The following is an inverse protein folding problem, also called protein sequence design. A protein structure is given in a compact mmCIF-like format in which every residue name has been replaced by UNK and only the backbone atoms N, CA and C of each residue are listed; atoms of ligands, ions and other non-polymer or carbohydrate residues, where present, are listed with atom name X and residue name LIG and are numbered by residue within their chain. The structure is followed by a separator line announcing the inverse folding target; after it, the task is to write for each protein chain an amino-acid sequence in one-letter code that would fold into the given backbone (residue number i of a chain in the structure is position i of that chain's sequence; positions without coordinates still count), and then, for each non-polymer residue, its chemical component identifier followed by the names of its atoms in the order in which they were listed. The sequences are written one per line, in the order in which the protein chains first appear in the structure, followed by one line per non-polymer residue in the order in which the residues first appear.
data_IF_264252005396
#
_entry.id   IF_264252005396
#
_cell.length_a   1.000
_cell.length_b   1.000
_cell.length_c   1.000
_cell.angle_alpha   90.00
_cell.angle_beta   90.00
_cell.angle_gamma   90.00
#
_symmetry.space_group_name_H-M   'P 1'
#
loop_
_entity.id
_entity.type
_entity.pdbx_description
1 polymer ?
#
# COMPACT_ATOMS: atom_id res chain seq x y z
N UNK A 1 17.74 20.94 -57.59
CA UNK A 1 18.10 20.18 -57.35
C UNK A 1 18.43 19.59 -55.79
N UNK A 2 17.79 18.88 -54.92
CA UNK A 2 17.58 18.50 -53.74
C UNK A 2 18.31 17.28 -53.28
N UNK A 3 19.72 17.56 -52.84
CA UNK A 3 20.47 16.38 -52.43
C UNK A 3 20.32 15.99 -51.46
N UNK A 4 18.88 15.78 -51.00
CA UNK A 4 18.88 14.22 -49.94
C UNK A 4 20.12 13.29 -49.48
N UNK A 5 20.58 13.52 -48.24
CA UNK A 5 21.29 12.47 -47.87
C UNK A 5 20.76 11.48 -47.66
N UNK A 6 20.65 9.69 -48.13
CA UNK A 6 19.79 8.63 -47.49
C UNK A 6 20.34 8.84 -46.76
N UNK A 7 20.35 8.63 -45.15
CA UNK A 7 20.49 7.98 -44.29
C UNK A 7 20.36 6.62 -44.20
N UNK A 8 21.59 5.98 -44.79
CA UNK A 8 21.54 4.57 -44.11
C UNK A 8 21.13 3.87 -43.48
N UNK A 9 20.00 2.70 -43.15
CA UNK A 9 19.38 1.85 -42.19
C UNK A 9 20.38 1.74 -41.22
N UNK A 10 20.34 1.90 -40.19
CA UNK A 10 21.14 1.15 -39.14
C UNK A 10 21.26 -0.46 -39.43
N UNK A 11 22.26 -1.25 -39.82
CA UNK A 11 22.41 -2.68 -40.27
C UNK A 11 21.14 -3.08 -38.86
N UNK A 12 20.89 -4.96 -38.93
CA UNK A 12 20.29 -5.48 -37.78
C UNK A 12 20.83 -5.75 -36.84
N UNK A 13 22.66 -5.85 -37.48
CA UNK A 13 23.62 -6.06 -36.01
C UNK A 13 23.68 -5.46 -35.15
N UNK A 14 24.24 -3.56 -35.74
CA UNK A 14 24.13 -2.80 -34.87
C UNK A 14 22.84 -2.60 -34.14
N UNK A 15 21.70 -2.32 -34.23
CA UNK A 15 20.24 -1.85 -33.49
C UNK A 15 19.99 -3.60 -32.42
N UNK A 16 20.33 -4.44 -32.87
CA UNK A 16 20.78 -5.87 -31.93
C UNK A 16 21.64 -5.47 -31.17
N UNK A 17 22.77 -5.23 -31.29
CA UNK A 17 24.08 -4.47 -29.92
C UNK A 17 23.00 -3.10 -29.60
N UNK A 18 22.79 -2.40 -29.84
CA UNK A 18 22.27 -1.43 -29.13
C UNK A 18 20.69 -1.65 -28.12
N UNK A 19 20.30 -2.72 -28.61
CA UNK A 19 18.98 -3.12 -28.17
C UNK A 19 19.43 -4.20 -26.73
N UNK A 20 20.41 -4.69 -26.64
CA UNK A 20 20.85 -5.44 -25.57
C UNK A 20 22.06 -4.39 -24.78
N UNK A 21 22.42 -3.23 -25.19
CA UNK A 21 22.96 -2.05 -23.98
C UNK A 21 21.74 -1.51 -23.46
N UNK A 22 20.46 -1.43 -24.16
CA UNK A 22 19.38 -0.99 -23.54
C UNK A 22 18.58 -2.09 -23.02
N UNK A 23 19.07 -3.53 -22.32
CA UNK A 23 18.89 -4.53 -21.94
C UNK A 23 18.99 -4.61 -20.90
N UNK A 24 19.40 -4.12 -20.13
CA UNK A 24 19.85 -3.60 -18.79
C UNK A 24 18.84 -4.27 -17.60
N UNK A 25 18.58 -5.45 -17.26
CA UNK A 25 17.39 -5.59 -16.26
C UNK A 25 17.49 -4.48 -15.21
N UNK A 26 16.53 -3.68 -15.34
CA UNK A 26 16.27 -2.95 -14.04
C UNK A 26 15.64 -3.88 -12.74
N UNK A 27 16.97 -3.37 -12.28
CA UNK A 27 17.19 -4.40 -10.34
C UNK A 27 15.54 -3.94 -9.88
N UNK A 28 14.75 -4.41 -10.06
CA UNK A 28 13.48 -4.26 -9.12
C UNK A 28 14.30 -4.21 -8.06
N UNK A 29 14.34 -3.48 -7.13
CA UNK A 29 14.29 -3.48 -5.33
C UNK A 29 13.38 -3.67 -4.37
N UNK A 30 12.60 -4.67 -4.87
CA UNK A 30 11.34 -5.10 -4.10
C UNK A 30 11.71 -5.25 -2.50
N UNK A 31 11.80 -4.81 -1.76
CA UNK A 31 11.97 -4.57 -0.22
C UNK A 31 10.44 -4.96 -0.18
N UNK A 32 10.35 -6.41 0.71
CA UNK A 32 9.04 -6.67 1.83
C UNK A 32 9.56 -7.05 2.84
N UNK A 33 9.16 -6.48 4.33
CA UNK A 33 9.27 -6.93 5.41
C UNK A 33 8.60 -8.21 5.42
N UNK A 34 9.12 -9.45 5.82
CA UNK A 34 8.38 -10.27 6.93
C UNK A 34 8.05 -9.80 8.36
N UNK A 35 6.63 -9.54 8.48
CA UNK A 35 6.33 -9.22 9.58
C UNK A 35 6.18 -10.44 10.65
N UNK A 36 6.57 -11.03 11.75
CA UNK A 36 6.13 -12.14 12.72
C UNK A 36 4.55 -11.87 12.87
N UNK A 37 4.11 -10.49 13.05
CA UNK A 37 2.70 -10.05 13.76
C UNK A 37 1.72 -10.55 12.95
N UNK A 38 0.83 -11.58 13.56
CA UNK A 38 -0.17 -11.89 13.28
C UNK A 38 -1.12 -10.80 12.70
N UNK A 39 -1.91 -10.63 11.71
CA UNK A 39 -2.52 -9.94 10.71
C UNK A 39 -4.01 -10.37 11.73
N UNK A 40 -5.14 -9.05 11.94
CA UNK A 40 -6.32 -9.56 12.78
C UNK A 40 -7.23 -9.96 12.04
N UNK A 41 -7.44 -9.73 10.63
CA UNK A 41 -8.06 -10.47 10.08
C UNK A 41 -9.69 -9.85 10.32
N UNK A 42 -10.14 -8.86 10.88
CA UNK A 42 -11.25 -8.59 11.71
C UNK A 42 -11.58 -6.75 11.12
N UNK A 43 -12.52 -6.57 11.07
CA UNK A 43 -13.33 -5.10 10.89
C UNK A 43 -13.31 -4.63 12.60
N UNK A 44 -12.99 -3.38 12.20
CA UNK A 44 -13.65 -2.79 13.53
C UNK A 44 -14.46 -2.57 14.52
N UNK A 45 -15.95 -3.06 13.69
CA UNK A 45 -17.17 -3.22 14.14
C UNK A 45 -17.09 -4.65 15.10
N UNK A 46 -16.29 -5.63 14.32
CA UNK A 46 -15.77 -6.85 15.05
C UNK A 46 -15.11 -6.79 15.93
N UNK A 47 -14.18 -6.26 15.99
CA UNK A 47 -13.28 -6.00 17.60
C UNK A 47 -14.46 -5.15 18.38
N UNK A 48 -14.94 -4.18 17.95
CA UNK A 48 -15.77 -3.41 18.77
C UNK A 48 -16.50 -4.62 19.42
N UNK A 49 -17.70 -4.99 19.05
CA UNK A 49 -18.29 -6.16 19.63
C UNK A 49 -17.79 -7.42 20.77
N UNK A 50 -16.39 -7.72 20.10
CA UNK A 50 -15.42 -8.71 21.06
C UNK A 50 -15.32 -7.52 22.27
N UNK A 51 -15.10 -6.63 21.79
CA UNK A 51 -14.63 -6.12 23.37
C UNK A 51 -15.89 -5.49 24.68
N UNK A 52 -16.79 -5.22 23.87
CA UNK A 52 -18.16 -5.32 24.58
C UNK A 52 -17.96 -6.44 25.67
N UNK A 53 -18.32 -7.33 25.01
CA UNK A 53 -18.23 -9.07 25.89
C UNK A 53 -17.21 -9.26 26.82
N UNK A 54 -16.11 -8.72 26.73
CA UNK A 54 -15.19 -8.52 27.22
C UNK A 54 -15.08 -7.52 28.82
N UNK A 55 -15.33 -6.38 28.66
CA UNK A 55 -14.47 -4.97 28.71
C UNK A 55 -15.53 -3.79 28.47
N UNK A 56 -17.21 -4.02 28.92
CA UNK A 56 -18.00 -2.92 28.18
C UNK A 56 -18.03 -1.62 28.92
N UNK A 57 -17.29 -1.64 30.27
CA UNK A 57 -17.57 -0.40 30.81
C UNK A 57 -16.09 0.55 30.84
N UNK A 58 -15.09 0.15 30.17
CA UNK A 58 -13.54 0.62 30.03
C UNK A 58 -14.13 1.85 29.46
N UNK A 59 -13.23 2.22 29.88
CA UNK A 59 -13.12 4.21 28.65
C UNK A 59 -12.25 3.21 27.55
N UNK A 60 -12.90 4.50 26.34
CA UNK A 60 -12.48 4.04 24.83
C UNK A 60 -11.97 5.33 24.07
N UNK A 61 -13.06 6.52 24.05
CA UNK A 61 -12.71 7.23 23.49
C UNK A 61 -13.22 8.83 24.34
N UNK A 62 -12.34 9.65 24.23
CA UNK A 62 -12.34 11.24 24.86
C UNK A 62 -12.47 12.04 24.16
N UNK A 63 -13.64 12.52 23.99
CA UNK A 63 -13.73 14.02 23.02
C UNK A 63 -13.85 14.93 23.87
N UNK A 64 -12.87 15.62 23.78
CA UNK A 64 -11.76 16.95 24.73
C UNK A 64 -13.21 18.04 24.44
N UNK A 65 -13.21 18.03 23.16
CA UNK A 65 -14.38 19.80 23.23
C UNK A 65 -15.43 19.51 23.43
N UNK A 66 -16.05 18.17 23.81
CA UNK A 66 -17.56 18.41 23.89
C UNK A 66 -17.87 17.31 25.55
N UNK A 67 -16.64 17.58 25.99
CA UNK A 67 -16.07 16.60 27.12
C UNK A 67 -17.20 15.08 27.92
N UNK A 68 -16.83 14.63 26.32
CA UNK A 68 -18.03 13.29 26.47
C UNK A 68 -16.79 12.39 26.38
N UNK A 69 -16.47 11.25 28.01
CA UNK A 69 -15.68 10.34 27.96
C UNK A 69 -17.10 9.39 27.67
N UNK A 70 -16.49 7.99 26.47
CA UNK A 70 -17.06 7.19 25.78
C UNK A 70 -16.09 5.92 26.35
N UNK A 71 -17.34 5.10 26.74
CA UNK A 71 -17.46 3.46 27.33
C UNK A 71 -17.51 2.57 25.59
N UNK A 72 -16.53 1.53 25.50
CA UNK A 72 -16.76 0.34 24.88
C UNK A 72 -17.92 -0.01 24.37
N UNK A 73 -18.85 0.21 25.48
CA UNK A 73 -20.40 0.04 25.29
C UNK A 73 -20.79 0.77 24.46
N UNK A 74 -21.00 2.08 24.92
CA UNK A 74 -21.49 3.21 24.06
C UNK A 74 -21.12 3.07 22.82
N UNK A 75 -19.41 3.25 22.75
CA UNK A 75 -19.10 3.25 21.31
C UNK A 75 -19.52 2.22 20.48
N UNK A 76 -19.77 0.60 20.39
CA UNK A 76 -19.91 0.10 19.39
C UNK A 76 -21.53 -0.25 19.42
N UNK A 77 -22.34 0.69 20.56
CA UNK A 77 -23.67 0.93 20.21
C UNK A 77 -23.99 2.51 19.02
N UNK A 78 -22.82 3.16 18.21
CA UNK A 78 -22.93 3.91 17.41
C UNK A 78 -22.63 3.41 16.12
N UNK A 79 -21.92 2.52 15.98
CA UNK A 79 -21.57 1.51 14.76
C UNK A 79 -22.52 0.93 14.30
#
# INVERSE_FOLDING_TARGET
MASGRCEEPISLEEAALSAHAMAQPSKKSYVHGCSQIPLLFETVGERLRSAVDQVPNKEFVIFKRDNIRANILSTSKRC
#
